data_IF_742260138939
#
_entry.id   IF_742260138939
#
_cell.length_a   1.000
_cell.length_b   1.000
_cell.length_c   1.000
_cell.angle_alpha   90.00
_cell.angle_beta   90.00
_cell.angle_gamma   90.00
#
_symmetry.space_group_name_H-M   'P 1'
#
loop_
_entity.id
_entity.type
_entity.pdbx_description
1 polymer ?
#
# COMPACT_ATOMS: atom_id res chain seq x y z
N UNK A 1 16.37 -10.06 -15.84
CA UNK A 1 15.31 -11.08 -16.39
C UNK A 1 15.41 -12.16 -17.61
N UNK A 2 14.92 -13.14 -18.12
CA UNK A 2 15.44 -13.57 -19.31
C UNK A 2 14.66 -12.63 -20.34
N UNK A 3 15.05 -12.57 -21.66
CA UNK A 3 14.42 -11.75 -22.66
C UNK A 3 12.68 -12.20 -22.96
N UNK A 4 12.68 -13.33 -23.29
CA UNK A 4 11.53 -13.89 -23.23
C UNK A 4 10.26 -13.75 -22.16
N UNK A 5 10.74 -12.98 -21.20
CA UNK A 5 9.57 -12.91 -19.96
C UNK A 5 9.29 -11.61 -19.62
N UNK A 6 10.24 -10.45 -20.82
CA UNK A 6 9.76 -9.23 -20.68
C UNK A 6 8.52 -8.84 -21.32
N UNK A 7 7.55 -8.90 -20.76
CA UNK A 7 6.36 -7.64 -21.36
C UNK A 7 6.62 -6.46 -21.59
N UNK A 8 5.94 -6.02 -22.90
CA UNK A 8 6.23 -4.24 -23.62
C UNK A 8 5.27 -3.78 -22.09
N UNK A 9 5.92 -2.72 -22.27
CA UNK A 9 5.72 -1.54 -21.61
C UNK A 9 4.03 -1.07 -20.67
N UNK A 10 3.39 -1.26 -21.93
CA UNK A 10 1.95 -0.71 -21.64
C UNK A 10 0.84 -2.32 -21.19
N UNK A 11 1.01 -3.48 -21.46
CA UNK A 11 0.63 -4.47 -20.52
C UNK A 11 0.99 -4.79 -18.95
N UNK A 12 2.24 -4.24 -19.12
CA UNK A 12 2.72 -4.27 -17.70
C UNK A 12 2.41 -3.21 -17.25
N UNK A 13 2.43 -1.97 -17.35
CA UNK A 13 1.56 -1.07 -16.79
C UNK A 13 0.19 -1.20 -16.72
N UNK A 14 -0.30 -1.85 -17.48
CA UNK A 14 -2.06 -1.98 -17.59
C UNK A 14 -2.22 -3.15 -15.95
N UNK A 15 -1.16 -4.01 -16.09
CA UNK A 15 -1.43 -5.39 -15.32
C UNK A 15 -1.46 -4.90 -13.87
N UNK A 16 -0.14 -3.57 -13.68
CA UNK A 16 0.06 -2.86 -12.30
C UNK A 16 -1.05 -1.79 -11.85
N UNK A 17 -1.78 -1.03 -12.77
CA UNK A 17 -2.30 0.29 -12.48
C UNK A 17 -3.74 -0.15 -12.69
N UNK A 18 -4.12 -0.59 -13.51
CA UNK A 18 -5.33 -1.05 -14.05
C UNK A 18 -6.28 -1.79 -12.76
N UNK A 19 -5.89 -2.49 -11.84
CA UNK A 19 -6.68 -3.10 -10.48
C UNK A 19 -6.85 -1.71 -9.96
N UNK A 20 -5.65 -0.99 -9.17
CA UNK A 20 -5.60 0.10 -8.23
C UNK A 20 -6.83 1.47 -9.05
N UNK A 21 -6.53 1.57 -10.88
CA UNK A 21 -7.66 2.36 -10.93
C UNK A 21 -9.20 2.06 -10.66
N UNK A 22 -9.38 1.20 -11.21
CA UNK A 22 -10.81 0.46 -11.20
C UNK A 22 -11.09 0.81 -9.82
N UNK A 23 -10.57 0.09 -9.05
CA UNK A 23 -10.90 0.29 -7.50
C UNK A 23 -10.85 1.56 -6.78
N UNK A 24 -10.33 2.24 -7.19
CA UNK A 24 -10.27 4.05 -7.35
C UNK A 24 -11.75 4.30 -7.49
N UNK A 25 -12.13 3.94 -8.88
CA UNK A 25 -13.24 4.14 -9.49
C UNK A 25 -14.71 3.81 -8.41
N UNK A 26 -14.65 2.49 -7.90
CA UNK A 26 -15.63 1.86 -7.21
C UNK A 26 -15.90 2.35 -5.85
N UNK A 27 -14.68 3.19 -4.98
CA UNK A 27 -14.66 3.46 -3.79
C UNK A 27 -15.18 5.05 -4.16
N UNK A 28 -15.09 5.90 -5.12
CA UNK A 28 -15.37 7.21 -5.22
C UNK A 28 -16.69 7.19 -5.74
N UNK A 29 -16.98 6.37 -6.59
CA UNK A 29 -18.80 6.57 -7.30
C UNK A 29 -19.66 5.70 -6.77
N UNK A 30 -19.16 4.46 -6.36
CA UNK A 30 -19.80 3.32 -6.33
C UNK A 30 -20.54 2.89 -4.37
N UNK A 31 -19.19 3.15 -3.77
CA UNK A 31 -19.53 2.47 -2.72
C UNK A 31 -19.21 3.84 -1.24
N UNK A 32 -20.62 2.95 -0.17
CA UNK A 32 -20.89 4.03 0.99
C UNK A 32 -19.98 4.69 1.19
N UNK A 33 -19.95 5.60 2.49
CA UNK A 33 -18.74 6.58 3.13
C UNK A 33 -18.62 5.43 4.23
N UNK A 34 -16.91 5.42 4.23
CA UNK A 34 -16.06 4.67 4.90
C UNK A 34 -15.91 5.58 5.77
N UNK A 35 -16.39 4.23 7.08
CA UNK A 35 -16.64 4.53 8.59
C UNK A 35 -14.99 4.52 9.29
N UNK A 36 -14.10 4.11 8.73
CA UNK A 36 -12.78 3.72 9.26
C UNK A 36 -12.19 5.15 9.40
N UNK A 37 -11.65 5.73 11.17
CA UNK A 37 -10.85 6.42 10.67
C UNK A 37 -9.92 6.61 10.37
N UNK A 38 -9.08 7.75 9.80
CA UNK A 38 -7.92 7.65 9.42
C UNK A 38 -6.46 7.56 10.25
N UNK A 39 -6.36 7.54 11.73
CA UNK A 39 -5.68 7.07 12.40
C UNK A 39 -5.94 5.83 12.51
N UNK A 40 -7.19 4.96 12.45
CA UNK A 40 -7.44 3.39 12.35
C UNK A 40 -7.06 2.52 11.35
N UNK A 41 -7.02 3.52 10.34
CA UNK A 41 -6.24 3.02 8.50
C UNK A 41 -4.69 2.68 9.14
N UNK A 42 -3.86 4.10 9.45
CA UNK A 42 -2.81 4.43 9.38
C UNK A 42 -2.35 3.14 10.63
N UNK A 43 -2.71 2.77 12.10
CA UNK A 43 -2.49 2.14 12.80
C UNK A 43 -2.56 0.86 12.16
N UNK A 44 -3.26 0.62 11.52
CA UNK A 44 -3.54 -0.80 10.98
C UNK A 44 -2.37 -1.38 9.99
N UNK A 45 -2.30 -0.02 8.97
CA UNK A 45 -1.53 -0.12 7.82
C UNK A 45 0.78 -0.06 8.33
N UNK A 46 0.77 0.48 9.51
CA UNK A 46 1.81 0.17 10.50
C UNK A 46 2.03 -0.80 10.88
N UNK A 47 1.15 -1.66 11.86
CA UNK A 47 1.12 -2.38 12.47
C UNK A 47 1.37 -3.92 11.69
N UNK A 48 0.74 -3.89 10.41
CA UNK A 48 0.82 -5.03 9.44
C UNK A 48 2.35 -5.17 8.39
N UNK A 49 2.50 -4.00 8.36
CA UNK A 49 3.92 -3.31 7.68
C UNK A 49 5.13 -4.00 8.77
N UNK A 50 5.07 -3.72 10.33
CA UNK A 50 6.25 -4.15 10.72
C UNK A 50 5.58 -6.05 11.39
N UNK A 51 4.11 -6.26 11.27
CA UNK A 51 4.18 -7.30 11.46
C UNK A 51 5.07 -8.68 10.35
N UNK A 52 4.32 -7.96 9.08
CA UNK A 52 5.34 -8.84 8.14
C UNK A 52 6.79 -8.80 8.09
N UNK A 53 7.19 -7.65 8.25
CA UNK A 53 9.14 -7.23 8.42
C UNK A 53 9.34 -8.54 9.41
N UNK A 54 8.71 -8.41 10.57
CA UNK A 54 9.36 -8.94 12.03
C UNK A 54 8.81 -10.86 11.39
N UNK A 55 8.47 -11.19 10.65
CA UNK A 55 7.94 -12.22 9.88
C UNK A 55 9.17 -12.73 8.96
N UNK A 56 9.27 -11.77 8.32
CA UNK A 56 10.29 -12.00 6.95
C UNK A 56 11.68 -12.29 7.97
N UNK A 57 11.88 -11.39 9.07
CA UNK A 57 13.07 -11.79 9.52
C UNK A 57 12.90 -13.32 10.90
N UNK A 58 12.16 -13.37 11.02
CA UNK A 58 11.91 -14.91 11.50
C UNK A 58 12.28 -16.18 10.48
N UNK A 59 11.88 -15.92 9.50
CA UNK A 59 12.09 -16.98 8.29
C UNK A 59 13.20 -16.50 8.03
N UNK A 60 14.00 -16.06 7.84
CA UNK A 60 15.66 -15.66 7.69
C UNK A 60 16.48 -16.55 8.72
N UNK A 61 16.30 -15.86 9.78
CA UNK A 61 16.45 -16.99 11.21
C UNK A 61 16.34 -18.29 10.93
N UNK A 62 15.42 -18.88 10.69
CA UNK A 62 15.11 -20.30 10.96
C UNK A 62 15.48 -20.88 9.61
N UNK A 63 15.66 -20.20 8.27
CA UNK A 63 15.67 -21.15 7.14
C UNK A 63 17.14 -20.69 5.73
N UNK A 64 18.08 -19.54 6.56
CA UNK A 64 18.98 -18.96 6.48
C UNK A 64 19.21 -18.15 4.69
N UNK A 65 17.70 -18.40 4.34
CA UNK A 65 17.39 -17.98 2.66
C UNK A 65 15.98 -17.02 3.43
N UNK A 66 16.70 -15.78 2.62
CA UNK A 66 15.11 -14.66 2.25
C UNK A 66 14.66 -15.91 1.04
N UNK A 67 13.04 -16.23 1.42
CA UNK A 67 12.26 -16.64 -0.05
C UNK A 67 12.02 -15.29 -0.57
N UNK A 68 11.69 -15.96 -2.10
CA UNK A 68 12.57 -15.66 -2.91
C UNK A 68 12.10 -14.04 -3.14
N UNK A 69 12.56 -13.16 -2.62
CA UNK A 69 12.55 -11.69 -2.86
C UNK A 69 14.66 -11.33 -2.45
N UNK A 70 15.18 -11.70 -3.37
CA UNK A 70 15.98 -11.21 -3.32
C UNK A 70 17.20 -10.36 -3.41
N UNK A 71 16.13 -9.28 -3.76
CA UNK A 71 16.38 -7.31 -3.45
C UNK A 71 17.01 -7.48 -1.33
N UNK A 72 15.86 -7.97 -0.74
CA UNK A 72 15.76 -7.79 0.63
C UNK A 72 16.85 -8.17 1.41
N UNK A 73 18.01 -9.16 0.87
CA UNK A 73 19.09 -9.59 1.36
C UNK A 73 19.85 -8.77 1.14
N UNK A 74 20.17 -7.90 0.29
CA UNK A 74 21.12 -6.59 -0.45
C UNK A 74 20.82 -5.93 0.53
N UNK A 75 19.93 -5.23 1.03
CA UNK A 75 19.22 -4.04 1.88
C UNK A 75 19.59 -4.24 3.18
N UNK A 76 20.67 -3.56 3.92
CA UNK A 76 20.97 -2.98 4.74
C UNK A 76 19.43 -2.83 5.92
N UNK A 77 20.22 -2.83 7.33
CA UNK A 77 18.73 -2.98 8.13
C UNK A 77 18.05 -1.59 7.42
N UNK A 78 18.82 -0.92 7.54
CA UNK A 78 18.64 1.24 7.73
C UNK A 78 17.64 1.36 6.31
N UNK A 79 18.02 0.55 5.32
CA UNK A 79 17.29 0.74 4.11
C UNK A 79 16.13 -0.37 4.15
N UNK A 80 16.14 -1.09 4.55
CA UNK A 80 14.57 -1.95 5.54
C UNK A 80 13.42 -0.71 6.02
N UNK A 81 13.96 -0.03 7.35
CA UNK A 81 13.29 0.47 7.73
C UNK A 81 12.83 1.65 6.62
N UNK A 82 13.37 2.12 5.82
CA UNK A 82 13.57 3.66 5.33
C UNK A 82 12.29 2.60 3.69
N UNK A 83 12.52 1.41 3.78
CA UNK A 83 11.59 1.27 2.23
C UNK A 83 9.96 0.83 3.60
N UNK A 84 10.29 -0.06 4.25
CA UNK A 84 8.86 -0.31 4.88
C UNK A 84 8.07 1.12 5.66
N UNK A 85 8.95 2.16 5.99
CA UNK A 85 8.24 3.42 6.37
C UNK A 85 7.72 4.16 5.60
N UNK A 86 7.99 4.33 3.93
CA UNK A 86 7.65 4.97 3.33
C UNK A 86 6.91 4.30 2.69
N UNK A 87 6.35 2.95 2.66
CA UNK A 87 5.89 1.47 2.11
C UNK A 87 4.30 2.59 3.33
N UNK A 88 4.63 2.75 4.54
CA UNK A 88 3.40 2.61 5.34
C UNK A 88 3.06 4.48 4.84
N UNK A 89 3.61 5.38 5.07
CA UNK A 89 3.26 6.43 4.58
C UNK A 89 2.56 6.69 3.59
N UNK A 90 3.34 6.25 2.19
CA UNK A 90 2.59 6.42 0.78
C UNK A 90 1.04 5.48 1.05
N UNK A 91 0.81 4.21 1.88
CA UNK A 91 -0.65 3.70 2.03
C UNK A 91 -1.50 4.83 2.80
N UNK A 92 -0.83 5.47 3.61
CA UNK A 92 -1.56 6.52 4.57
C UNK A 92 -1.91 7.83 3.50
N UNK A 93 -1.04 8.40 2.73
CA UNK A 93 -1.10 9.38 2.03
C UNK A 93 -2.27 9.06 1.37
N UNK A 94 -2.32 8.13 0.50
CA UNK A 94 -3.08 7.40 -0.65
C UNK A 94 -4.49 7.23 0.19
N UNK A 95 -4.74 7.08 1.44
CA UNK A 95 -5.83 6.99 2.25
C UNK A 95 -6.66 8.62 2.39
N UNK A 96 -5.42 9.41 2.89
CA UNK A 96 -6.16 10.51 3.19
C UNK A 96 -6.36 11.21 1.84
N UNK A 97 -5.39 11.22 0.45
CA UNK A 97 -5.94 11.54 -0.73
C UNK A 97 -7.21 11.16 -1.05
N UNK A 98 -7.60 9.68 -1.18
CA UNK A 98 -8.75 9.36 -1.73
C UNK A 98 -9.85 10.23 -0.86
N UNK A 99 -9.78 9.52 0.41
CA UNK A 99 -11.15 10.74 1.19
C UNK A 99 -11.20 12.15 1.12
N UNK A 100 -10.06 12.72 0.78
CA UNK A 100 -10.46 13.94 0.07
C UNK A 100 -10.80 14.35 -1.09
N UNK A 101 -10.50 13.64 -2.31
CA UNK A 101 -11.55 13.86 -3.15
C UNK A 101 -13.04 12.68 -3.15
N UNK A 102 -12.65 11.83 -2.19
CA UNK A 102 -14.27 11.32 -2.07
C UNK A 102 -15.15 12.05 -1.57
N UNK A 103 -14.70 13.17 -0.94
CA UNK A 103 -15.15 14.21 -0.02
C UNK A 103 -15.54 15.27 -1.22
N UNK A 104 -14.77 15.87 -1.85
CA UNK A 104 -15.12 16.73 -2.91
C UNK A 104 -15.76 16.08 -3.92
N UNK A 105 -15.93 15.04 -4.05
CA UNK A 105 -16.79 14.27 -5.07
C UNK A 105 -18.45 14.52 -4.85
N UNK A 106 -18.19 13.61 -3.76
CA UNK A 106 -19.79 13.47 -3.29
C UNK A 106 -20.41 14.55 -2.44
N UNK A 107 -19.89 15.50 -2.19
CA UNK A 107 -20.17 16.93 -1.47
C UNK A 107 -20.31 16.51 -0.09
N UNK A 108 -19.84 15.46 0.62
CA UNK A 108 -19.76 15.10 1.88
C UNK A 108 -18.80 15.69 2.96
N UNK A 109 -17.79 16.71 2.85
CA UNK A 109 -17.30 17.80 3.37
C UNK A 109 -17.99 18.47 4.69
N UNK A 110 -19.50 18.36 4.63
CA UNK A 110 -20.31 18.42 5.24
C UNK A 110 -20.50 17.74 6.85
N UNK A 111 -19.39 16.61 6.45
CA UNK A 111 -19.74 15.10 7.32
C UNK A 111 -18.60 15.54 8.91
N UNK A 112 -17.70 16.39 8.84
CA UNK A 112 -16.65 16.42 9.33
C UNK A 112 -16.85 17.82 10.14
N UNK A 113 -17.80 18.67 10.47
CA UNK A 113 -17.38 19.48 11.14
C UNK A 113 -18.06 19.72 12.22
N UNK A 114 -18.56 18.30 12.74
CA UNK A 114 -19.39 17.81 13.87
C UNK A 114 -19.17 16.34 14.50
N UNK A 115 -18.61 15.96 14.63
CA UNK A 115 -17.80 14.40 15.33
C UNK A 115 -16.55 14.06 16.00
#
# INVERSE_FOLDING_TARGET
MPPELQLPFLPDLGFHAMPAVMLTLDLILLSPPWTIKVYGAMSISVAVAFLYWSWLELCFTKNGWYVPITSLGLLTTWQRVVLFGFSATMMAGSTIALKWVYGKVNGTDKFKRGA
#
